data_IF_603127868581
#
_entry.id   IF_603127868581
#
_cell.length_a   1.000
_cell.length_b   1.000
_cell.length_c   1.000
_cell.angle_alpha   90.00
_cell.angle_beta   90.00
_cell.angle_gamma   90.00
#
_symmetry.space_group_name_H-M   'P 1'
#
loop_
_entity.id
_entity.type
_entity.pdbx_description
1 polymer ?
#
# COMPACT_ATOMS: atom_id res chain seq x y z
N UNK A 1 -27.96 -4.59 25.60
CA UNK A 1 -27.63 -5.89 25.23
C UNK A 1 -27.04 -5.24 23.75
N UNK A 2 -25.65 -5.94 23.11
CA UNK A 2 -25.11 -5.45 22.14
C UNK A 2 -25.28 -6.47 20.93
N UNK A 3 -26.10 -6.55 20.25
CA UNK A 3 -25.85 -7.40 19.09
C UNK A 3 -24.97 -7.74 18.25
N UNK A 4 -24.10 -8.27 18.19
CA UNK A 4 -22.59 -8.14 17.60
C UNK A 4 -22.73 -8.05 15.81
N UNK A 5 -23.74 -9.04 15.41
CA UNK A 5 -24.61 -9.20 13.70
C UNK A 5 -24.58 -8.18 13.32
N UNK A 6 -25.68 -7.13 13.90
CA UNK A 6 -26.29 -5.97 13.83
C UNK A 6 -24.79 -4.67 13.69
N UNK A 7 -24.08 -4.79 14.87
CA UNK A 7 -22.52 -4.07 14.67
C UNK A 7 -21.89 -4.38 13.41
N UNK A 8 -21.67 -5.48 12.82
CA UNK A 8 -21.39 -5.96 12.09
C UNK A 8 -21.92 -5.59 10.27
N UNK A 9 -22.66 -4.41 10.12
CA UNK A 9 -23.52 -3.91 9.25
C UNK A 9 -22.96 -2.14 9.62
N UNK A 10 -22.22 -1.95 10.61
CA UNK A 10 -21.32 -0.61 10.59
C UNK A 10 -21.75 0.40 11.55
N UNK A 11 -21.27 0.89 11.92
CA UNK A 11 -21.69 1.80 13.13
C UNK A 11 -22.76 2.60 13.58
N UNK A 12 -23.40 2.83 12.29
CA UNK A 12 -24.77 3.52 11.82
C UNK A 12 -25.98 2.79 12.32
N UNK A 13 -25.74 1.25 12.26
CA UNK A 13 -26.65 0.27 12.52
C UNK A 13 -26.81 0.65 14.20
N UNK A 14 -28.32 -0.03 13.99
CA UNK A 14 -29.42 -0.15 15.18
C UNK A 14 -28.66 -1.16 16.23
N UNK A 15 -27.44 -1.37 16.56
CA UNK A 15 -26.63 -2.83 16.93
C UNK A 15 -26.93 -3.15 18.52
N UNK A 16 -27.17 -1.53 19.06
CA UNK A 16 -27.78 -2.12 20.72
C UNK A 16 -29.25 -1.39 21.32
N UNK A 17 -29.65 -2.71 21.94
CA UNK A 17 -30.83 -2.79 22.54
C UNK A 17 -30.59 -2.17 24.08
N UNK A 18 -31.45 -1.56 24.33
CA UNK A 18 -31.60 -0.81 25.82
C UNK A 18 -32.79 -1.72 26.43
N UNK A 19 -32.46 -1.93 27.70
CA UNK A 19 -33.73 -2.52 28.89
C UNK A 19 -35.23 -2.13 28.69
N UNK A 20 -35.44 -0.60 27.97
CA UNK A 20 -36.92 -0.14 27.87
C UNK A 20 -37.42 -0.80 26.32
N UNK A 21 -36.31 -1.33 25.74
CA UNK A 21 -36.48 -2.10 24.40
C UNK A 21 -36.40 -1.17 23.14
N UNK A 22 -36.03 0.13 23.16
CA UNK A 22 -35.31 0.84 22.19
C UNK A 22 -34.03 0.24 21.92
N UNK A 23 -33.84 1.07 20.60
CA UNK A 23 -32.89 0.28 19.51
C UNK A 23 -31.99 1.71 19.38
N UNK A 24 -30.28 1.50 19.42
CA UNK A 24 -29.77 2.53 19.76
C UNK A 24 -28.48 1.89 18.51
N UNK A 25 -27.97 3.02 17.93
CA UNK A 25 -26.28 3.23 17.39
C UNK A 25 -25.56 3.48 18.69
N UNK A 26 -24.20 2.85 18.08
CA UNK A 26 -23.38 2.90 19.19
C UNK A 26 -22.97 4.21 19.54
N UNK A 27 -23.46 5.45 18.34
CA UNK A 27 -23.10 6.68 18.86
C UNK A 27 -24.15 7.45 19.54
N UNK A 28 -25.61 6.90 19.73
CA UNK A 28 -26.75 7.41 20.59
C UNK A 28 -26.19 6.86 21.90
N UNK A 29 -25.70 5.89 22.00
CA UNK A 29 -25.19 4.80 23.50
C UNK A 29 -24.28 5.82 23.96
N UNK A 30 -22.95 6.09 23.30
CA UNK A 30 -22.65 7.33 23.72
C UNK A 30 -22.81 8.31 24.42
N UNK A 31 -23.41 9.16 23.11
CA UNK A 31 -24.39 10.07 23.78
C UNK A 31 -25.01 10.23 25.16
N UNK A 32 -25.80 8.74 25.05
CA UNK A 32 -26.64 8.68 26.46
C UNK A 32 -25.92 8.15 27.91
N UNK A 33 -24.19 7.56 27.39
CA UNK A 33 -23.46 7.53 28.38
C UNK A 33 -22.80 8.71 28.69
N UNK A 34 -22.79 9.64 28.21
CA UNK A 34 -21.91 11.18 28.56
C UNK A 34 -20.43 10.65 27.88
N UNK A 35 -20.48 10.44 26.68
CA UNK A 35 -18.99 9.97 25.93
C UNK A 35 -19.82 10.41 25.03
N UNK A 36 -20.05 11.43 24.95
CA UNK A 36 -20.50 12.31 23.07
C UNK A 36 -19.35 12.93 22.72
N UNK A 37 -17.99 13.23 24.15
CA UNK A 37 -16.53 14.03 23.22
C UNK A 37 -15.53 12.51 22.59
N UNK A 38 -16.02 11.51 22.80
CA UNK A 38 -15.14 10.04 22.53
C UNK A 38 -15.69 10.10 21.14
N UNK A 39 -14.28 10.11 20.46
CA UNK A 39 -14.31 10.07 18.93
C UNK A 39 -14.10 8.39 18.17
N UNK A 40 -13.74 7.70 19.55
CA UNK A 40 -13.75 6.21 19.30
C UNK A 40 -14.58 5.20 20.31
N UNK A 41 -15.80 4.78 19.59
CA UNK A 41 -16.68 4.21 20.37
C UNK A 41 -16.00 2.53 21.19
N UNK A 42 -14.80 2.33 20.37
CA UNK A 42 -14.27 1.28 20.53
C UNK A 42 -13.45 1.37 22.25
N UNK A 43 -13.52 2.79 22.51
CA UNK A 43 -12.64 3.09 23.77
C UNK A 43 -13.70 3.25 25.57
N UNK A 44 -14.79 3.83 24.21
CA UNK A 44 -15.75 4.26 25.22
C UNK A 44 -16.66 3.14 25.43
N UNK A 45 -17.23 2.81 24.80
CA UNK A 45 -18.25 1.49 24.99
C UNK A 45 -17.60 0.60 25.73
N UNK A 46 -18.10 0.03 27.00
CA UNK A 46 -17.65 -0.96 27.97
C UNK A 46 -18.60 -2.05 28.07
N UNK A 47 -18.18 -3.44 27.75
CA UNK A 47 -18.91 -4.49 28.29
C UNK A 47 -18.38 -5.05 29.84
N UNK A 48 -19.08 -5.63 31.06
CA UNK A 48 -18.52 -5.34 32.24
C UNK A 48 -17.53 -5.04 32.84
N UNK A 49 -17.26 -3.36 32.77
CA UNK A 49 -15.98 -2.66 33.09
C UNK A 49 -15.39 -2.75 32.12
N UNK A 50 -15.02 -3.74 30.83
CA UNK A 50 -13.72 -3.52 30.06
C UNK A 50 -13.75 -3.14 28.85
N UNK A 51 -13.08 -2.71 28.21
CA UNK A 51 -13.26 -2.20 26.25
C UNK A 51 -13.74 -2.64 25.73
N UNK A 52 -14.66 -2.78 24.80
CA UNK A 52 -14.99 -3.10 23.95
C UNK A 52 -13.59 -3.48 22.61
N UNK A 53 -12.64 -2.68 22.73
CA UNK A 53 -11.25 -3.01 22.13
C UNK A 53 -10.56 -3.99 22.59
N UNK A 54 -10.15 -3.90 24.11
CA UNK A 54 -9.80 -5.12 24.92
C UNK A 54 -10.53 -6.45 24.72
N UNK A 55 -11.74 -6.24 24.92
CA UNK A 55 -12.95 -7.65 24.19
C UNK A 55 -12.59 -7.86 22.76
N UNK A 56 -12.30 -7.84 22.04
CA UNK A 56 -12.21 -7.57 20.68
C UNK A 56 -10.69 -8.04 20.42
N UNK A 57 -9.54 -7.56 21.53
CA UNK A 57 -8.14 -7.94 21.25
C UNK A 57 -7.93 -9.12 21.99
N UNK A 58 -8.63 -9.44 23.15
CA UNK A 58 -8.56 -10.80 23.64
C UNK A 58 -9.44 -12.09 23.18
N UNK A 59 -10.03 -11.84 22.39
CA UNK A 59 -11.07 -12.46 21.20
C UNK A 59 -10.16 -12.76 20.11
N UNK A 60 -9.47 -12.40 19.79
CA UNK A 60 -7.83 -12.69 18.82
C UNK A 60 -6.90 -13.13 19.64
N UNK A 61 -6.78 -13.36 20.58
CA UNK A 61 -5.37 -13.88 21.33
C UNK A 61 -6.09 -15.44 21.51
N UNK A 62 -7.29 -16.02 21.73
CA UNK A 62 -7.67 -17.02 22.27
C UNK A 62 -8.14 -18.03 20.46
N UNK A 63 -8.32 -17.34 19.44
CA UNK A 63 -8.90 -17.49 18.15
C UNK A 63 -7.76 -18.57 17.02
N UNK A 64 -6.79 -19.17 17.80
CA UNK A 64 -5.76 -19.90 16.96
C UNK A 64 -6.30 -21.35 16.94
N UNK A 65 -7.84 -21.28 17.32
CA UNK A 65 -8.29 -22.66 17.29
C UNK A 65 -9.97 -22.63 16.97
N UNK A 66 -10.27 -22.54 16.06
CA UNK A 66 -11.85 -22.95 15.22
C UNK A 66 -12.86 -21.94 15.53
N UNK A 67 -12.92 -20.91 15.04
CA UNK A 67 -14.75 -20.88 14.50
C UNK A 67 -14.43 -19.52 13.10
N UNK A 68 -14.83 -19.42 12.23
CA UNK A 68 -15.56 -19.05 10.69
C UNK A 68 -15.69 -17.40 11.55
N UNK A 69 -15.15 -16.83 10.86
CA UNK A 69 -15.55 -14.97 11.28
C UNK A 69 -15.49 -14.52 9.98
N UNK A 70 -17.07 -14.02 9.61
CA UNK A 70 -16.96 -13.44 8.09
C UNK A 70 -16.61 -12.13 7.78
N UNK A 71 -15.20 -12.17 8.00
CA UNK A 71 -14.89 -11.21 7.09
C UNK A 71 -14.39 -11.86 5.36
N UNK A 72 -15.08 -11.65 4.75
CA UNK A 72 -14.54 -11.88 2.97
C UNK A 72 -13.29 -13.01 2.72
N UNK A 73 -13.10 -13.38 2.86
CA UNK A 73 -11.57 -14.16 2.58
C UNK A 73 -10.46 -13.52 2.24
N UNK A 74 -10.48 -12.22 3.44
CA UNK A 74 -9.21 -11.50 3.39
C UNK A 74 -7.92 -12.55 3.73
N UNK A 75 -6.54 -12.57 2.90
CA UNK A 75 -5.55 -13.27 3.07
C UNK A 75 -5.30 -12.60 4.49
N UNK A 76 -4.55 -13.64 5.32
CA UNK A 76 -3.59 -13.38 6.52
C UNK A 76 -2.33 -13.70 6.09
N UNK A 77 -1.86 -13.35 5.24
CA UNK A 77 -0.48 -12.87 4.71
C UNK A 77 -0.48 -11.20 4.45
N UNK A 78 0.09 -10.62 4.39
CA UNK A 78 0.45 -9.35 3.83
C UNK A 78 0.66 -9.55 2.31
N UNK A 79 0.16 -8.69 1.20
CA UNK A 79 0.48 -8.99 -0.09
C UNK A 79 1.83 -8.34 -0.65
N UNK A 80 3.00 -7.74 0.00
CA UNK A 80 4.02 -6.98 0.23
C UNK A 80 5.20 -8.11 0.45
N UNK A 81 4.94 -8.19 2.43
CA UNK A 81 6.20 -9.28 2.24
C UNK A 81 5.88 -10.36 2.19
N UNK A 82 4.56 -11.22 2.44
CA UNK A 82 3.85 -12.51 2.22
C UNK A 82 4.01 -13.03 3.72
N UNK A 83 4.09 -12.24 5.05
CA UNK A 83 4.13 -12.83 6.26
C UNK A 83 3.19 -12.62 7.37
N UNK A 84 2.61 -13.10 8.14
CA UNK A 84 1.85 -12.77 8.97
C UNK A 84 1.45 -11.23 9.80
N UNK A 85 0.74 -11.66 10.92
CA UNK A 85 1.24 -10.21 11.61
C UNK A 85 -0.22 -9.54 11.57
N UNK A 86 -0.07 -7.94 11.91
CA UNK A 86 -0.93 -7.02 12.52
C UNK A 86 -1.32 -6.36 11.03
N UNK A 87 -2.76 -6.89 10.33
CA UNK A 87 -2.85 -6.66 9.14
C UNK A 87 -4.01 -5.29 8.80
N UNK A 88 -4.48 -4.84 8.09
CA UNK A 88 -5.27 -4.32 7.60
C UNK A 88 -5.84 -4.88 6.04
N UNK A 89 -6.96 -5.34 6.30
CA UNK A 89 -7.69 -5.79 5.24
C UNK A 89 -8.82 -4.72 4.43
N UNK A 90 -8.39 -4.99 2.99
CA UNK A 90 -9.33 -3.99 1.60
C UNK A 90 -10.76 -4.61 1.98
N UNK A 91 -11.31 -3.49 1.98
CA UNK A 91 -12.74 -3.90 2.11
C UNK A 91 -13.12 -4.30 0.70
N UNK A 92 -12.26 -3.87 -0.70
CA UNK A 92 -12.82 -4.30 -1.72
C UNK A 92 -12.11 -5.25 -2.76
N UNK A 93 -11.06 -5.92 -1.92
CA UNK A 93 -10.67 -7.05 -1.92
C UNK A 93 -10.02 -8.05 -1.33
N UNK A 94 -10.13 -9.47 -1.30
CA UNK A 94 -9.38 -10.33 -0.63
C UNK A 94 -7.65 -9.66 0.30
N UNK A 95 -7.23 -8.22 -0.52
CA UNK A 95 -5.69 -8.36 0.04
C UNK A 95 -5.47 -7.48 1.57
N UNK A 96 -4.40 -8.08 1.87
CA UNK A 96 -4.28 -7.49 3.47
C UNK A 96 -2.62 -7.17 3.12
N UNK A 97 -2.26 -5.98 4.00
CA UNK A 97 -1.36 -5.51 4.44
C UNK A 97 -0.71 -4.98 5.67
N UNK A 98 0.59 -4.81 6.37
CA UNK A 98 0.81 -4.08 7.35
C UNK A 98 0.58 -2.66 7.21
N UNK A 99 1.09 -2.10 8.46
CA UNK A 99 0.91 -0.66 7.89
C UNK A 99 2.21 0.49 6.87
N UNK A 100 3.45 -0.67 7.30
CA UNK A 100 4.49 0.15 7.14
C UNK A 100 4.71 -0.42 5.71
N UNK A 101 3.81 -1.85 5.58
CA UNK A 101 4.04 -2.40 4.07
C UNK A 101 3.54 -1.26 3.08
N UNK A 102 2.18 -1.05 3.04
CA UNK A 102 1.47 -0.15 2.23
C UNK A 102 2.27 1.18 2.18
N UNK A 103 2.05 1.65 0.72
CA UNK A 103 3.10 2.80 -0.14
C UNK A 103 2.12 4.12 0.90
N UNK A 104 0.65 3.82 0.93
CA UNK A 104 0.11 5.13 1.39
C UNK A 104 -0.15 5.26 2.56
N UNK A 105 -0.38 5.93 3.55
CA UNK A 105 -0.55 5.63 5.26
C UNK A 105 -2.53 5.30 5.24
N UNK A 106 -2.68 4.10 5.98
CA UNK A 106 -3.94 3.45 5.99
C UNK A 106 -4.39 4.38 6.34
N UNK A 107 -5.48 5.04 6.11
CA UNK A 107 -5.95 6.32 6.85
C UNK A 107 -7.49 5.41 7.08
N UNK A 108 -7.28 4.24 8.37
CA UNK A 108 -8.84 4.12 8.81
C UNK A 108 -9.94 4.83 9.04
N UNK A 109 -9.91 5.79 8.50
CA UNK A 109 -11.20 6.98 8.83
C UNK A 109 -12.07 6.87 7.78
N UNK A 110 -11.11 6.21 6.43
CA UNK A 110 -12.24 6.15 5.44
C UNK A 110 -12.80 4.79 5.76
N UNK A 111 -14.10 4.74 5.67
CA UNK A 111 -14.82 3.63 5.43
C UNK A 111 -15.66 3.52 4.44
N UNK A 112 -15.66 2.90 3.58
CA UNK A 112 -14.63 1.73 2.94
C UNK A 112 -13.42 2.41 2.26
N UNK A 113 -12.12 1.02 3.07
CA UNK A 113 -10.77 1.27 2.67
C UNK A 113 -10.59 0.80 1.24
N UNK A 114 -10.32 1.34 0.51
CA UNK A 114 -9.67 0.47 -0.81
C UNK A 114 -8.10 0.55 -1.00
N UNK A 115 -7.73 -0.91 -1.32
CA UNK A 115 -6.27 -0.23 -1.10
C UNK A 115 -5.87 -0.14 -2.20
N UNK A 116 -4.31 -0.01 -2.69
CA UNK A 116 -3.86 0.81 -4.29
C UNK A 116 -4.01 0.19 -5.38
N UNK A 117 -3.98 -1.33 -5.10
CA UNK A 117 -4.60 -2.57 -6.21
C UNK A 117 -5.82 -1.99 -6.80
N UNK A 118 -6.93 -1.76 -5.78
CA UNK A 118 -8.35 -1.27 -6.20
C UNK A 118 -8.63 0.05 -6.38
N UNK A 119 -7.62 0.92 -5.70
CA UNK A 119 -7.76 2.73 -6.61
C UNK A 119 -7.09 2.27 -8.07
N UNK A 120 -5.91 1.84 -8.41
CA UNK A 120 -5.19 1.57 -9.96
C UNK A 120 -6.03 1.01 -10.90
N UNK A 121 -7.17 0.00 -10.32
CA UNK A 121 -7.82 -0.96 -11.33
C UNK A 121 -9.62 -0.31 -11.66
N UNK A 122 -9.92 0.72 -10.44
CA UNK A 122 -10.84 1.46 -10.82
C UNK A 122 -10.58 2.70 -11.75
N UNK A 123 -9.16 3.36 -11.40
CA UNK A 123 -8.59 4.55 -12.93
C UNK A 123 -8.69 3.67 -14.45
N UNK A 124 -8.36 2.05 -14.27
CA UNK A 124 -7.92 1.48 -15.69
C UNK A 124 -9.35 1.32 -16.35
N UNK A 125 -10.50 0.97 -15.11
CA UNK A 125 -11.89 0.52 -15.74
C UNK A 125 -12.58 1.68 -16.14
N UNK A 126 -12.03 3.00 -15.37
CA UNK A 126 -12.94 4.14 -16.36
C UNK A 126 -12.18 4.56 -17.56
N UNK A 127 -11.20 4.08 -17.91
CA UNK A 127 -10.68 4.50 -19.51
C UNK A 127 -10.64 3.05 -20.15
N UNK A 128 -11.68 2.32 -21.06
CA UNK A 128 -11.57 1.24 -22.05
C UNK A 128 -10.64 1.11 -22.42
N UNK A 129 -10.42 0.15 -23.07
CA UNK A 129 -9.47 -0.73 -23.84
C UNK A 129 -8.99 -0.23 -25.63
N UNK A 130 -9.25 1.32 -25.71
CA UNK A 130 -8.77 2.31 -26.99
C UNK A 130 -7.61 3.10 -26.48
N UNK A 131 -6.96 2.61 -25.31
CA UNK A 131 -6.19 3.59 -24.82
C UNK A 131 -5.06 3.96 -25.62
N UNK A 132 -4.61 5.27 -25.80
CA UNK A 132 -3.72 5.59 -26.46
C UNK A 132 -2.14 5.52 -25.52
N UNK A 133 -1.74 3.73 -26.43
CA UNK A 133 -0.18 3.99 -25.93
C UNK A 133 0.41 4.90 -26.29
N UNK A 134 1.50 5.39 -24.70
CA UNK A 134 1.74 6.53 -24.68
C UNK A 134 3.15 6.20 -24.90
N UNK A 135 4.10 7.53 -25.16
CA UNK A 135 6.09 7.28 -25.48
C UNK A 135 6.24 8.04 -23.70
N UNK A 136 7.45 6.84 -23.59
CA UNK A 136 8.38 7.40 -22.12
C UNK A 136 8.10 8.65 -22.30
N UNK A 137 8.47 9.80 -23.08
CA UNK A 137 9.12 10.62 -23.04
C UNK A 137 7.74 11.65 -22.90
N UNK A 138 6.70 11.16 -23.12
CA UNK A 138 5.48 12.11 -22.87
C UNK A 138 4.88 12.19 -21.22
N UNK A 139 5.23 10.66 -20.96
CA UNK A 139 5.07 10.25 -19.56
C UNK A 139 5.67 10.89 -18.42
N UNK A 140 7.03 10.97 -18.86
CA UNK A 140 8.06 11.62 -17.98
C UNK A 140 8.19 13.32 -17.60
N UNK A 141 7.39 13.68 -18.43
CA UNK A 141 6.71 15.03 -18.63
C UNK A 141 5.28 16.06 -18.07
N UNK A 142 4.93 14.76 -17.28
CA UNK A 142 3.80 14.49 -16.90
C UNK A 142 3.98 14.90 -15.50
N UNK A 143 2.88 15.93 -15.07
CA UNK A 143 3.14 16.65 -13.34
C UNK A 143 2.70 15.67 -12.79
N UNK A 144 3.10 15.40 -11.34
CA UNK A 144 2.99 14.79 -10.45
C UNK A 144 1.34 15.34 -9.43
N UNK A 145 -0.08 14.70 -10.27
CA UNK A 145 -1.21 14.99 -9.70
C UNK A 145 -1.64 13.95 -9.20
N UNK A 146 -2.75 13.90 -8.50
CA UNK A 146 -3.12 12.57 -7.92
C UNK A 146 -3.48 11.49 -8.30
N UNK A 147 -3.58 11.13 -9.54
CA UNK A 147 -3.74 10.08 -10.38
C UNK A 147 -2.20 9.23 -10.35
N UNK A 148 -0.87 10.30 -10.88
CA UNK A 148 0.24 10.30 -11.30
C UNK A 148 0.76 9.67 -9.82
N UNK A 149 0.56 10.12 -9.24
CA UNK A 149 1.42 10.04 -7.45
C UNK A 149 0.83 8.69 -7.47
N UNK A 150 -0.03 8.40 -7.41
CA UNK A 150 -0.72 6.92 -7.39
C UNK A 150 -0.07 5.84 -7.65
N UNK A 151 -0.22 5.94 -9.13
CA UNK A 151 0.41 5.17 -10.17
C UNK A 151 2.37 5.27 -9.95
N UNK A 152 2.89 6.06 -9.41
CA UNK A 152 4.27 6.27 -9.05
C UNK A 152 4.71 5.27 -7.40
N UNK A 153 2.93 5.28 -6.83
CA UNK A 153 3.16 4.87 -5.23
C UNK A 153 3.07 3.53 -5.85
N UNK A 154 1.98 3.34 -6.45
CA UNK A 154 1.63 1.61 -6.90
C UNK A 154 3.25 0.73 -7.69
N UNK A 155 3.84 2.18 -8.52
CA UNK A 155 5.08 1.09 -9.08
C UNK A 155 6.23 0.61 -7.86
N UNK A 156 6.30 1.86 -6.92
CA UNK A 156 6.97 1.42 -6.16
C UNK A 156 6.85 0.07 -4.89
N UNK A 157 5.35 -0.26 -4.36
CA UNK A 157 4.67 -0.66 -4.12
C UNK A 157 5.20 -2.54 -4.86
N UNK A 158 5.07 -2.26 -5.96
CA UNK A 158 5.32 -3.68 -7.02
C UNK A 158 6.91 -4.10 -6.81
N UNK A 159 7.54 -3.21 -6.69
CA UNK A 159 9.28 -3.20 -6.39
C UNK A 159 9.34 -3.25 -5.15
N UNK A 160 8.78 -3.21 -3.66
CA UNK A 160 8.57 -3.66 -2.80
C UNK A 160 8.25 -5.08 -2.52
N UNK A 161 6.86 -5.28 -3.04
CA UNK A 161 6.77 -7.08 -3.49
C UNK A 161 7.47 -8.14 -4.49
N UNK A 162 9.03 -7.43 -4.79
CA UNK A 162 9.63 -8.55 -4.72
C UNK A 162 10.57 -8.67 -3.51
N UNK A 163 10.83 -10.50 -3.39
CA UNK A 163 11.54 -10.43 -2.23
C UNK A 163 12.58 -10.23 -1.50
N UNK A 164 13.64 -9.86 -2.99
CA UNK A 164 15.06 -9.06 -2.61
C UNK A 164 14.92 -7.81 -2.85
N UNK A 165 14.12 -7.21 -2.59
CA UNK A 165 14.14 -5.61 -2.29
C UNK A 165 14.69 -5.16 -1.29
N UNK A 166 14.15 -5.76 0.08
CA UNK A 166 15.05 -5.57 1.19
C UNK A 166 16.78 -5.06 1.44
N UNK A 167 17.82 -5.69 0.30
CA UNK A 167 18.54 -5.52 -0.18
C UNK A 167 18.33 -4.00 -0.68
N UNK A 168 18.42 -3.26 -1.67
CA UNK A 168 17.74 -1.98 -1.86
C UNK A 168 16.93 -0.69 -0.74
N UNK A 169 16.34 -1.65 0.17
CA UNK A 169 15.81 -0.80 1.37
C UNK A 169 15.77 0.39 1.64
N UNK A 170 17.37 -0.20 2.35
CA UNK A 170 17.74 0.91 3.07
C UNK A 170 19.58 1.69 2.56
N UNK A 171 19.74 2.72 3.37
CA UNK A 171 20.89 3.53 2.56
C UNK A 171 22.28 2.65 2.65
N UNK A 172 22.82 2.68 0.96
CA UNK A 172 24.10 1.50 1.08
C UNK A 172 25.34 1.98 1.87
N UNK A 173 25.87 0.95 2.25
CA UNK A 173 27.28 1.15 2.93
C UNK A 173 28.04 0.95 1.86
N UNK A 174 28.70 1.86 1.33
CA UNK A 174 29.93 2.23 0.39
C UNK A 174 30.99 2.26 0.98
N UNK A 175 31.80 0.98 1.17
CA UNK A 175 33.21 0.84 1.77
C UNK A 175 34.04 2.55 1.79
N UNK A 176 34.70 2.49 2.38
CA UNK A 176 35.45 4.04 2.66
C UNK A 176 37.02 3.50 1.56
N UNK A 177 37.48 2.11 1.44
CA UNK A 177 38.85 1.79 0.97
C UNK A 177 38.52 2.33 -0.56
N UNK A 178 37.45 2.19 -1.09
CA UNK A 178 37.27 2.44 -2.67
C UNK A 178 36.70 3.84 -2.49
N UNK A 179 37.34 4.73 -3.24
CA UNK A 179 36.95 6.32 -3.72
C UNK A 179 35.63 6.11 -4.18
N UNK A 180 35.11 5.45 -5.01
CA UNK A 180 34.08 5.28 -5.89
C UNK A 180 32.51 5.19 -5.52
N UNK A 181 32.35 5.66 -4.26
CA UNK A 181 30.90 5.94 -3.60
C UNK A 181 30.46 6.82 -4.91
N UNK A 182 28.47 6.31 -5.06
CA UNK A 182 28.29 7.25 -6.33
C UNK A 182 28.24 8.75 -5.82
N UNK A 183 28.10 10.01 -6.52
CA UNK A 183 28.00 11.26 -6.16
C UNK A 183 26.74 11.58 -5.32
N UNK A 184 25.68 10.87 -5.90
CA UNK A 184 24.65 10.73 -5.19
C UNK A 184 23.83 8.96 -4.81
N UNK A 185 23.78 9.22 -3.47
CA UNK A 185 23.15 8.11 -3.45
C UNK A 185 21.90 7.60 -3.25
N UNK A 186 20.85 6.52 -3.25
CA UNK A 186 19.75 6.36 -3.65
C UNK A 186 19.16 5.53 -3.04
N UNK A 187 17.93 4.92 -2.66
CA UNK A 187 17.40 3.87 -1.51
C UNK A 187 16.37 3.64 -1.93
N UNK A 188 15.41 2.83 -1.39
CA UNK A 188 13.96 2.99 -1.97
C UNK A 188 13.50 3.47 -0.66
N UNK A 189 13.21 3.41 0.58
CA UNK A 189 13.03 4.03 1.55
C UNK A 189 13.13 5.66 1.56
N UNK A 190 14.44 6.12 1.25
CA UNK A 190 14.53 7.47 0.63
C UNK A 190 13.40 7.98 -0.91
N UNK A 191 13.09 7.34 -1.64
CA UNK A 191 12.28 7.78 -2.79
C UNK A 191 10.82 7.24 -1.81
N UNK A 192 10.34 6.88 -1.11
CA UNK A 192 8.94 6.36 -0.34
C UNK A 192 8.73 7.61 0.73
N UNK A 193 9.63 7.94 1.51
CA UNK A 193 9.74 9.38 2.03
C UNK A 193 9.65 10.76 1.18
N UNK A 194 10.13 10.66 -0.31
CA UNK A 194 10.40 11.98 -1.06
C UNK A 194 8.60 11.79 -1.52
N UNK A 195 8.17 10.32 -1.73
CA UNK A 195 6.89 10.50 -3.04
C UNK A 195 5.89 11.18 -1.24
N UNK A 196 5.89 10.80 -0.14
CA UNK A 196 5.37 11.11 1.10
C UNK A 196 5.41 12.67 1.47
N UNK A 197 6.20 13.11 1.31
CA UNK A 197 6.50 14.60 1.44
C UNK A 197 6.02 15.44 0.32
N UNK A 198 5.69 14.74 -1.09
CA UNK A 198 5.34 15.27 -2.05
C UNK A 198 6.66 16.43 -2.49
N UNK A 199 7.93 15.77 -2.96
CA UNK A 199 9.22 16.60 -3.29
C UNK A 199 9.28 16.01 -4.73
N UNK A 200 8.45 15.38 -4.94
CA UNK A 200 8.43 14.86 -6.77
C UNK A 200 7.42 15.89 -7.70
N UNK A 201 7.40 16.59 -8.37
CA UNK A 201 6.97 17.76 -9.19
C UNK A 201 6.60 16.95 -10.46
N UNK A 202 7.37 16.14 -11.22
CA UNK A 202 6.93 15.35 -12.23
C UNK A 202 7.29 13.72 -12.03
N UNK A 203 6.87 13.20 -13.14
CA UNK A 203 6.88 11.55 -12.77
C UNK A 203 8.42 11.51 -13.47
N UNK A 204 9.26 12.10 -13.94
CA UNK A 204 10.60 12.14 -14.46
C UNK A 204 11.83 12.06 -13.61
N UNK A 205 11.36 12.98 -11.99
CA UNK A 205 12.20 13.23 -10.86
C UNK A 205 12.10 11.94 -10.43
N UNK A 206 10.77 11.15 -9.90
CA UNK A 206 11.11 9.34 -8.93
C UNK A 206 11.10 8.43 -9.98
N UNK A 207 11.06 8.67 -11.52
CA UNK A 207 12.05 7.12 -12.18
C UNK A 207 13.17 7.89 -12.33
N UNK A 208 13.71 8.75 -12.47
CA UNK A 208 15.75 9.54 -12.01
C UNK A 208 15.53 8.65 -10.74
N UNK A 209 15.21 9.19 -9.85
CA UNK A 209 15.93 8.13 -8.44
C UNK A 209 15.39 6.54 -8.68
N UNK A 210 14.66 6.04 -8.80
CA UNK A 210 14.62 4.79 -9.29
C UNK A 210 15.62 3.97 -10.33
N UNK A 211 15.57 4.92 -11.11
CA UNK A 211 17.10 4.65 -11.75
C UNK A 211 18.52 4.59 -11.22
N UNK A 212 18.44 5.60 -10.58
CA UNK A 212 19.93 6.01 -9.84
C UNK A 212 20.21 4.64 -8.46
N UNK A 213 19.38 4.18 -8.42
CA UNK A 213 19.41 3.12 -7.42
C UNK A 213 20.31 2.42 -8.30
N UNK A 214 19.78 1.77 -9.32
CA UNK A 214 20.55 -0.05 -10.23
C UNK A 214 21.68 1.04 -10.92
N UNK A 215 21.61 2.28 -11.34
CA UNK A 215 22.85 2.61 -11.46
C UNK A 215 24.07 2.85 -11.04
N UNK A 216 23.50 3.53 -9.47
CA UNK A 216 25.04 3.51 -8.63
C UNK A 216 25.27 2.22 -8.44
N UNK A 217 24.04 1.01 -7.84
CA UNK A 217 24.62 -0.51 -7.53
C UNK A 217 25.19 -1.19 -8.63
N UNK A 218 24.94 -0.75 -10.38
CA UNK A 218 25.98 -1.20 -11.58
C UNK A 218 27.55 -0.82 -11.24
N UNK A 219 27.77 0.62 -10.91
CA UNK A 219 28.90 0.90 -10.90
C UNK A 219 29.81 0.34 -9.85
N UNK A 220 29.25 0.35 -8.78
CA UNK A 220 30.06 -0.34 -7.33
C UNK A 220 30.33 -1.54 -7.40
N UNK A 221 29.26 -2.56 -7.96
CA UNK A 221 29.45 -4.19 -8.26
C UNK A 221 30.03 -4.34 -8.89
N UNK A 222 29.96 -3.75 -10.48
CA UNK A 222 30.51 -4.07 -11.56
C UNK A 222 30.44 -6.01 -11.73
N UNK A 223 31.43 -6.45 -11.71
CA UNK A 223 31.47 -8.03 -12.11
C UNK A 223 31.21 -8.75 -11.29
N UNK A 224 31.14 -8.41 -9.47
CA UNK A 224 30.74 -8.68 -8.49
C UNK A 224 29.62 -9.69 -8.87
N UNK A 225 29.08 -11.14 -7.76
CA UNK A 225 28.11 -11.62 -7.82
C UNK A 225 26.92 -11.11 -7.29
N UNK A 226 27.14 -9.90 -6.68
CA UNK A 226 25.73 -8.95 -6.38
C UNK A 226 25.32 -7.70 -7.73
N UNK A 227 26.09 -8.09 -9.03
CA UNK A 227 25.41 -7.33 -9.98
C UNK A 227 24.06 -7.22 -10.83
N UNK A 228 23.75 -8.95 -10.76
CA UNK A 228 22.84 -9.92 -11.05
C UNK A 228 21.49 -9.06 -10.14
N UNK A 229 21.83 -8.76 -8.56
CA UNK A 229 20.93 -7.85 -8.16
C UNK A 229 19.85 -6.59 -8.61
N UNK A 230 21.14 -5.82 -8.88
CA UNK A 230 20.53 -4.71 -9.64
C UNK A 230 19.90 -4.74 -11.00
N UNK A 231 20.50 -5.54 -11.77
CA UNK A 231 19.91 -6.05 -13.21
C UNK A 231 18.34 -6.75 -12.86
N UNK A 232 18.31 -7.38 -12.16
CA UNK A 232 16.25 -8.03 -11.65
C UNK A 232 15.78 -6.91 -11.12
N UNK A 233 16.12 -6.10 -9.95
CA UNK A 233 15.48 -4.58 -9.63
C UNK A 233 15.08 -3.92 -10.80
N UNK A 234 15.92 -3.90 -11.81
CA UNK A 234 16.04 -2.77 -12.65
C UNK A 234 14.58 -3.70 -14.13
N UNK A 235 14.52 -4.59 -14.57
CA UNK A 235 13.81 -5.68 -14.82
C UNK A 235 12.47 -4.99 -14.26
N UNK A 236 12.35 -5.78 -13.13
CA UNK A 236 10.37 -5.42 -12.36
C UNK A 236 10.42 -4.19 -12.18
N UNK A 237 11.13 -2.98 -11.81
CA UNK A 237 10.65 -1.71 -12.37
C UNK A 237 9.97 -1.37 -13.70
N UNK A 238 11.27 -1.39 -14.41
CA UNK A 238 10.89 -0.89 -16.21
C UNK A 238 9.27 -1.60 -16.76
N UNK A 239 9.40 -3.03 -16.42
CA UNK A 239 8.50 -3.66 -16.44
C UNK A 239 6.78 -3.08 -16.14
N UNK A 240 7.32 -3.09 -14.90
CA UNK A 240 5.83 -2.59 -13.93
C UNK A 240 5.53 -0.84 -14.83
N UNK A 241 6.50 -0.19 -14.76
CA UNK A 241 6.58 0.88 -15.27
C UNK A 241 5.81 1.04 -16.91
N UNK A 242 6.09 0.41 -17.54
CA UNK A 242 5.15 0.49 -18.68
C UNK A 242 4.08 0.09 -18.90
N UNK A 243 3.74 -1.27 -17.79
CA UNK A 243 2.55 -1.20 -17.69
C UNK A 243 1.28 -0.63 -17.18
N UNK A 244 1.80 -0.11 -15.96
CA UNK A 244 0.83 0.75 -14.95
C UNK A 244 0.85 1.92 -15.94
N UNK A 245 1.87 2.59 -16.93
CA UNK A 245 1.45 3.78 -17.25
C UNK A 245 1.19 3.23 -19.05
N UNK A 246 0.76 2.13 -19.53
CA UNK A 246 0.68 1.71 -20.96
C UNK A 246 1.63 2.64 -21.46
N UNK A 247 2.64 2.15 -21.73
CA UNK A 247 3.89 2.64 -22.72
C UNK A 247 3.90 1.79 -23.73
N UNK A 248 4.33 2.20 -24.88
CA UNK A 248 4.58 1.66 -25.96
C UNK A 248 5.45 0.72 -25.73
N UNK A 249 5.51 -0.52 -26.44
CA UNK A 249 6.89 -1.17 -26.39
C UNK A 249 7.41 -0.81 -27.65
N UNK A 250 8.56 -0.44 -28.04
CA UNK A 250 9.33 0.24 -29.06
C UNK A 250 10.16 -1.29 -29.94
N UNK A 251 9.32 -1.76 -30.14
CA UNK A 251 9.47 -2.99 -31.30
C UNK A 251 10.64 -2.19 -32.17
N UNK A 252 11.50 -2.27 -31.85
CA UNK A 252 12.08 -1.67 -33.35
C UNK A 252 12.10 -2.60 -34.51
N UNK A 253 10.97 -2.31 -35.34
CA UNK A 253 10.80 -2.59 -36.44
C UNK A 253 11.77 -2.54 -37.34
N UNK A 254 12.79 -3.58 -37.70
CA UNK A 254 13.53 -3.84 -38.95
C UNK A 254 12.52 -3.59 -39.86
N UNK A 255 12.18 -2.62 -40.38
CA UNK A 255 12.10 -1.89 -41.70
C UNK A 255 13.01 -2.57 -42.43
N UNK A 256 13.50 -3.80 -43.09
CA UNK A 256 14.25 -4.16 -43.90
C UNK A 256 13.69 -3.61 -45.02
N UNK A 257 14.40 -2.81 -45.52
CA UNK A 257 14.07 -2.52 -46.84
C UNK A 257 14.30 -3.24 -48.02
N UNK A 258 13.34 -4.17 -48.46
CA UNK A 258 13.68 -4.57 -50.15
C UNK A 258 14.16 -3.90 -50.96
#
# INVERSE_FOLDING_TARGET
ILYTEKLKQGSSSLCIQTEDGRWLTLRQFEIEGNHEKSKNWKTSVRCGGETLLSLIKRRLEFSNNDLSDHYPENSNHCEVCQDGGYLFCCDTCPKSFHEDCHIQLVEAERDPWSCIFCKIKAIQNRCPENQPCHQESEILKRQMLPEEKLKCEFLLLKVYCWAKSTFFANEPHYSRQSSQGPREPMWLNKIKERLKQQHYHQVDEFVQDMRLIFQNHKAYYRDHKFARLGLQLKAIFEKNFKDIFAIQETTKSLISVI
#
